data_IF_735251159498
#
_entry.id   IF_735251159498
#
_cell.length_a   1.000
_cell.length_b   1.000
_cell.length_c   1.000
_cell.angle_alpha   90.00
_cell.angle_beta   90.00
_cell.angle_gamma   90.00
#
_symmetry.space_group_name_H-M   'P 1'
#
loop_
_entity.id
_entity.type
_entity.pdbx_description
1 polymer ?
#
# COMPACT_ATOMS: atom_id res chain seq x y z
N UNK A 1 10.67 -0.78 -9.53
CA UNK A 1 9.89 -0.14 -10.25
C UNK A 1 9.50 1.42 -10.21
N UNK A 2 9.75 2.40 -11.46
CA UNK A 2 9.39 3.25 -11.00
C UNK A 2 8.27 4.41 -10.71
N UNK A 3 7.92 5.01 -9.62
CA UNK A 3 6.71 5.57 -8.79
C UNK A 3 5.73 5.96 -10.30
N UNK A 4 6.50 6.76 -10.69
CA UNK A 4 5.33 7.25 -12.19
C UNK A 4 4.67 6.11 -12.62
N UNK A 5 5.48 5.16 -13.61
CA UNK A 5 4.28 4.14 -13.83
C UNK A 5 3.78 3.07 -12.33
N UNK A 6 4.20 3.17 -11.47
CA UNK A 6 3.28 2.54 -10.26
C UNK A 6 1.65 3.01 -10.42
N UNK A 7 1.72 4.54 -10.29
CA UNK A 7 0.68 5.38 -10.07
C UNK A 7 0.10 5.67 -11.48
N UNK A 8 0.10 5.26 -12.75
CA UNK A 8 -0.17 5.74 -13.95
C UNK A 8 -2.11 5.49 -13.94
N UNK A 9 -2.46 6.66 -14.27
CA UNK A 9 -3.96 6.31 -14.59
C UNK A 9 -5.36 6.60 -13.11
N UNK A 10 -4.24 6.83 -12.16
CA UNK A 10 -4.67 7.10 -10.90
C UNK A 10 -5.15 8.31 -10.31
N UNK A 11 -6.72 8.31 -10.54
CA UNK A 11 -7.41 10.00 -10.11
C UNK A 11 -6.42 10.34 -8.59
N UNK A 12 -5.59 11.34 -8.17
CA UNK A 12 -5.06 11.82 -7.16
C UNK A 12 -4.77 13.32 -7.24
N UNK A 13 -4.18 13.65 -6.12
CA UNK A 13 -3.49 14.98 -6.41
C UNK A 13 -2.21 14.84 -5.90
N UNK A 14 -1.06 15.33 -6.15
CA UNK A 14 0.33 14.73 -6.61
C UNK A 14 0.85 15.98 -5.78
N UNK A 15 1.60 15.61 -5.19
CA UNK A 15 3.06 16.44 -4.33
C UNK A 15 4.23 16.06 -4.22
N UNK A 16 5.04 16.96 -4.32
CA UNK A 16 6.32 16.65 -4.24
C UNK A 16 6.80 15.71 -5.07
N UNK A 17 6.18 15.59 -6.13
CA UNK A 17 6.65 14.55 -6.94
C UNK A 17 8.22 13.96 -7.78
N UNK A 18 8.63 13.44 -7.71
CA UNK A 18 9.92 12.53 -7.97
C UNK A 18 10.28 11.69 -8.56
N UNK A 19 11.07 11.45 -9.39
CA UNK A 19 10.76 9.82 -9.97
C UNK A 19 11.74 9.18 -8.81
N UNK A 20 11.34 7.74 -8.13
CA UNK A 20 12.07 7.18 -7.30
C UNK A 20 11.83 5.61 -7.89
N UNK A 21 12.66 5.04 -7.24
CA UNK A 21 12.44 3.47 -7.56
C UNK A 21 11.57 2.94 -6.55
N UNK A 22 10.68 2.41 -6.95
CA UNK A 22 9.83 1.23 -5.60
C UNK A 22 10.10 -0.21 -5.68
N UNK A 23 10.31 -0.48 -4.28
CA UNK A 23 10.86 -2.11 -4.05
C UNK A 23 9.54 -2.76 -3.09
N UNK A 24 9.24 -2.40 -2.38
CA UNK A 24 8.09 -2.64 -1.51
C UNK A 24 7.02 -1.50 -1.56
N UNK A 25 5.78 -2.13 -0.93
CA UNK A 25 4.53 -1.68 -0.71
C UNK A 25 4.01 -1.77 0.73
N UNK A 26 3.98 -1.31 1.87
CA UNK A 26 3.71 -1.36 3.24
C UNK A 26 2.42 -0.50 3.41
N UNK A 27 1.42 -0.95 4.34
CA UNK A 27 0.34 -0.44 5.22
C UNK A 27 0.60 -0.53 6.59
N UNK A 28 1.43 -1.14 6.67
CA UNK A 28 2.28 -1.61 8.54
C UNK A 28 3.54 -0.52 8.53
N UNK A 29 3.56 0.65 9.49
CA UNK A 29 4.84 1.40 9.29
C UNK A 29 5.85 0.39 9.90
N UNK A 30 5.73 -0.55 10.83
CA UNK A 30 6.73 -1.61 11.07
C UNK A 30 7.42 -2.23 10.38
N UNK A 31 6.56 -2.74 9.01
CA UNK A 31 6.99 -3.58 7.70
C UNK A 31 7.79 -2.45 6.75
N UNK A 32 8.36 -1.00 7.00
CA UNK A 32 8.68 -0.44 6.03
C UNK A 32 10.29 -0.35 6.14
N UNK A 33 10.64 -0.32 4.94
CA UNK A 33 12.11 -0.50 4.86
C UNK A 33 12.90 0.28 3.39
N UNK A 34 13.56 0.64 3.24
CA UNK A 34 14.45 2.00 1.80
C UNK A 34 13.18 1.33 1.03
N UNK A 35 13.10 1.84 0.30
CA UNK A 35 12.48 1.96 -1.35
C UNK A 35 10.56 1.37 -1.31
N UNK A 36 10.50 1.48 -0.08
CA UNK A 36 8.63 1.22 0.01
C UNK A 36 8.01 2.46 -0.13
N UNK A 37 6.83 2.11 -0.86
CA UNK A 37 5.64 2.91 -0.48
C UNK A 37 5.02 2.70 0.35
N UNK A 38 4.81 3.86 1.48
CA UNK A 38 3.61 3.48 2.13
C UNK A 38 2.24 4.26 2.33
N UNK A 39 1.29 3.08 2.35
CA UNK A 39 0.46 3.42 2.05
C UNK A 39 -0.64 3.39 3.49
N UNK A 40 -1.10 4.91 3.97
CA UNK A 40 -1.64 5.34 5.02
C UNK A 40 -3.32 5.49 4.61
N UNK A 41 -3.53 3.70 5.75
CA UNK A 41 -4.90 3.34 5.45
C UNK A 41 -5.83 3.91 6.75
N UNK A 42 -6.90 4.87 6.36
CA UNK A 42 -7.47 5.06 7.73
C UNK A 42 -8.42 3.84 8.28
N UNK A 43 -7.84 3.28 9.96
CA UNK A 43 -8.48 1.90 10.18
C UNK A 43 -9.70 2.23 11.19
N UNK A 44 -10.68 1.44 11.65
CA UNK A 44 -11.49 1.35 12.70
C UNK A 44 -10.73 2.06 14.25
N UNK A 45 -9.58 1.51 14.28
CA UNK A 45 -9.10 1.66 16.02
C UNK A 45 -7.77 2.72 15.24
N UNK A 46 -7.02 2.53 14.49
CA UNK A 46 -5.94 3.31 14.08
C UNK A 46 -5.95 3.97 12.71
N UNK A 47 -5.51 5.30 12.71
CA UNK A 47 -5.15 5.94 11.26
C UNK A 47 -3.65 5.81 11.13
N UNK A 48 -3.31 5.16 10.05
CA UNK A 48 -2.31 5.16 9.07
C UNK A 48 -1.48 6.67 8.64
N UNK A 49 -2.30 7.20 8.79
CA UNK A 49 -1.41 8.58 8.41
C UNK A 49 -0.59 9.38 9.74
N UNK A 50 -1.31 8.42 10.92
CA UNK A 50 -0.76 9.01 12.33
C UNK A 50 1.17 8.44 12.60
N UNK A 51 1.74 7.44 11.39
CA UNK A 51 2.57 6.69 11.55
C UNK A 51 3.29 7.33 10.16
N UNK A 52 3.05 8.18 9.46
CA UNK A 52 3.75 8.66 8.11
C UNK A 52 5.60 9.57 8.52
N UNK A 53 5.89 9.90 9.70
CA UNK A 53 6.79 9.82 10.36
C UNK A 53 7.74 8.96 10.31
N UNK A 54 6.82 7.85 10.95
CA UNK A 54 7.86 6.42 11.10
C UNK A 54 8.20 6.03 10.00
N UNK A 55 7.69 6.01 8.79
CA UNK A 55 7.43 5.51 7.61
C UNK A 55 8.67 6.35 7.04
N UNK A 56 8.65 7.54 7.01
CA UNK A 56 10.05 8.50 6.26
C UNK A 56 11.09 8.22 7.24
N UNK A 57 11.21 8.05 8.01
CA UNK A 57 12.45 7.88 9.02
C UNK A 57 12.97 6.46 8.59
N UNK A 58 11.86 5.04 8.52
CA UNK A 58 12.77 3.96 8.15
C UNK A 58 12.99 3.73 6.43
N UNK A 59 12.50 4.89 5.61
CA UNK A 59 12.84 4.57 4.23
C UNK A 59 12.14 4.90 3.16
N UNK A 60 10.77 5.18 3.65
CA UNK A 60 9.78 5.51 2.69
C UNK A 60 10.16 6.20 1.28
N UNK A 61 9.45 5.90 0.26
CA UNK A 61 10.30 6.76 -1.03
C UNK A 61 8.89 7.68 -1.36
N UNK A 62 7.63 7.19 -0.81
CA UNK A 62 6.39 8.28 -1.25
C UNK A 62 5.68 7.82 -0.19
N UNK A 63 4.35 8.59 0.01
CA UNK A 63 3.55 7.94 0.75
C UNK A 63 1.95 8.18 0.01
N UNK A 64 1.17 7.30 0.06
CA UNK A 64 -0.30 7.53 -0.61
C UNK A 64 -1.23 7.25 0.59
N UNK A 65 -1.79 8.86 0.63
CA UNK A 65 -2.95 9.09 1.73
C UNK A 65 -4.00 9.71 1.64
N UNK A 66 -5.11 10.41 2.19
CA UNK A 66 -6.21 10.47 2.05
C UNK A 66 -6.32 11.37 2.71
N UNK A 67 -6.21 12.93 1.98
CA UNK A 67 -5.54 13.72 2.60
C UNK A 67 -4.08 14.38 2.37
N UNK A 68 -3.95 15.74 2.49
CA UNK A 68 -2.76 16.80 2.53
C UNK A 68 -2.03 15.90 4.02
N UNK A 69 -0.59 15.76 3.86
CA UNK A 69 0.17 15.61 5.12
C UNK A 69 1.41 16.22 4.99
N UNK A 70 1.76 16.39 5.92
CA UNK A 70 3.54 16.90 5.98
C UNK A 70 4.64 15.65 5.92
N UNK A 71 4.95 16.44 4.64
CA UNK A 71 6.13 15.33 4.17
C UNK A 71 7.07 15.70 3.44
N UNK A 72 7.97 15.10 3.49
CA UNK A 72 9.04 15.74 1.95
C UNK A 72 9.33 14.92 0.81
N UNK A 73 8.26 13.69 1.28
CA UNK A 73 7.66 12.83 0.19
C UNK A 73 6.99 12.88 -0.86
N UNK A 74 7.37 12.54 -1.85
CA UNK A 74 5.97 12.54 -2.78
C UNK A 74 4.95 11.88 -2.73
N UNK A 75 3.79 12.52 -2.51
CA UNK A 75 2.85 12.16 -1.62
C UNK A 75 1.66 12.11 -2.96
N UNK A 76 0.35 11.37 -3.00
CA UNK A 76 -0.33 10.72 -3.82
C UNK A 76 -1.51 10.56 -3.34
N UNK A 77 -2.25 11.97 -3.10
CA UNK A 77 -3.44 12.11 -2.40
C UNK A 77 -4.57 11.11 -3.38
N UNK A 78 -5.39 10.38 -2.56
CA UNK A 78 -6.43 9.66 -3.14
C UNK A 78 -7.77 9.99 -2.26
N UNK A 79 -8.71 9.48 -2.67
CA UNK A 79 -10.11 9.74 -2.19
C UNK A 79 -10.10 8.43 -1.24
N UNK A 80 -9.66 7.11 -1.32
CA UNK A 80 -9.99 5.65 -0.99
C UNK A 80 -8.09 5.66 -0.93
N UNK A 81 -7.62 5.23 -0.06
CA UNK A 81 -6.31 4.53 0.35
C UNK A 81 -5.98 2.71 0.30
N UNK A 82 -7.49 2.07 0.74
CA UNK A 82 -7.44 0.83 0.27
C UNK A 82 -8.03 0.55 -0.87
N UNK A 83 -8.56 0.99 -2.14
CA UNK A 83 -9.12 0.99 -3.37
C UNK A 83 -7.50 1.07 -4.09
N UNK A 84 -6.60 2.23 -3.62
CA UNK A 84 -5.79 2.22 -4.10
C UNK A 84 -4.89 1.12 -3.88
N UNK A 85 -4.45 0.73 -2.98
CA UNK A 85 -3.54 -0.48 -2.57
C UNK A 85 -4.10 -1.66 -3.22
N UNK A 86 -5.14 -2.01 -3.70
CA UNK A 86 -5.46 -3.48 -4.83
C UNK A 86 -5.00 -3.20 -6.01
N UNK A 87 -5.48 -1.54 -6.19
CA UNK A 87 -4.59 -1.03 -7.57
C UNK A 87 -3.58 -1.15 -7.88
N UNK A 88 -2.58 -1.04 -6.73
CA UNK A 88 -0.82 -0.68 -6.80
C UNK A 88 -0.53 -2.00 -6.68
N UNK A 89 -1.03 -2.98 -5.59
CA UNK A 89 -0.42 -4.23 -5.40
C UNK A 89 -0.36 -5.54 -6.40
N UNK A 90 -1.54 -5.48 -7.10
CA UNK A 90 -1.80 -6.00 -8.47
C UNK A 90 -0.75 -5.54 -9.45
N UNK A 91 -0.36 -4.00 -9.90
CA UNK A 91 0.89 -3.95 -10.69
C UNK A 91 2.11 -4.01 -9.84
N UNK A 92 2.37 -4.14 -8.75
CA UNK A 92 3.42 -4.30 -8.34
C UNK A 92 3.88 -6.26 -8.59
N UNK A 93 2.98 -6.22 -8.03
CA UNK A 93 3.46 -8.40 -7.64
C UNK A 93 2.69 -9.09 -8.88
N UNK A 94 2.07 -8.38 -9.79
CA UNK A 94 1.97 -8.80 -10.83
C UNK A 94 0.51 -9.77 -10.63
N UNK A 95 -0.58 -10.00 -11.45
CA UNK A 95 -1.19 -11.28 -11.52
C UNK A 95 -1.45 -12.55 -11.30
N UNK A 96 -1.50 -13.21 -10.40
CA UNK A 96 -1.19 -14.56 -10.17
C UNK A 96 -2.47 -15.32 -10.62
N UNK A 97 -2.77 -15.17 -12.01
CA UNK A 97 -4.03 -15.85 -12.78
C UNK A 97 -3.86 -17.22 -13.36
N UNK A 98 -2.88 -17.73 -13.01
CA UNK A 98 -2.27 -19.15 -13.28
C UNK A 98 -2.24 -19.87 -12.33
N UNK A 99 -2.66 -19.30 -10.86
CA UNK A 99 -2.51 -20.38 -9.41
C UNK A 99 -4.08 -20.40 -9.52
N UNK A 100 -4.67 -21.68 -8.57
CA UNK A 100 -5.99 -21.74 -8.42
C UNK A 100 -5.96 -21.48 -7.27
N UNK A 101 -7.26 -20.38 -7.07
CA UNK A 101 -7.38 -19.59 -5.45
C UNK A 101 -8.39 -20.15 -4.83
N UNK A 102 -8.18 -20.56 -3.73
CA UNK A 102 -9.31 -21.09 -2.98
C UNK A 102 -9.89 -20.64 -1.71
N UNK A 103 -10.90 -20.00 -1.55
CA UNK A 103 -11.26 -19.24 -0.44
C UNK A 103 -12.29 -19.79 0.41
N UNK A 104 -11.75 -20.11 1.72
CA UNK A 104 -12.47 -20.30 2.90
C UNK A 104 -12.65 -19.41 3.72
N UNK A 105 -14.68 -19.38 3.72
CA UNK A 105 -15.51 -18.54 5.38
C UNK A 105 -15.86 -19.18 6.12
N UNK A 106 -16.24 -18.70 6.90
CA UNK A 106 -17.17 -19.53 7.96
C UNK A 106 -16.63 -19.31 9.45
N UNK A 107 -17.74 -19.24 10.16
CA UNK A 107 -17.73 -18.85 11.86
C UNK A 107 -16.50 -19.72 12.68
N UNK A 108 -16.09 -21.16 12.09
CA UNK A 108 -15.72 -21.93 12.43
C UNK A 108 -15.14 -22.90 11.45
N UNK A 109 -14.20 -24.15 11.70
CA UNK A 109 -13.27 -24.96 10.49
C UNK A 109 -12.89 -23.90 9.47
N UNK A 110 -12.31 -23.10 9.10
CA UNK A 110 -11.85 -22.33 8.04
C UNK A 110 -10.53 -22.76 7.96
N UNK A 111 -9.57 -22.60 9.77
CA UNK A 111 -7.83 -22.89 9.41
C UNK A 111 -8.19 -24.14 9.27
N UNK A 112 -8.77 -25.38 9.92
CA UNK A 112 -8.50 -26.69 9.78
C UNK A 112 -8.69 -27.28 8.54
N UNK A 113 -9.60 -26.60 7.58
CA UNK A 113 -9.97 -26.83 6.43
C UNK A 113 -9.04 -26.62 5.49
N UNK A 114 -8.40 -25.33 5.34
CA UNK A 114 -7.32 -25.40 4.76
C UNK A 114 -5.94 -25.54 5.01
N UNK A 115 -5.26 -26.31 6.24
CA UNK A 115 -4.55 -27.17 6.14
C UNK A 115 -4.98 -28.86 5.57
N UNK A 116 -5.92 -28.74 5.07
CA UNK A 116 -6.67 -30.26 4.71
C UNK A 116 -6.35 -30.19 2.94
N UNK A 117 -6.68 -29.15 3.18
CA UNK A 117 -6.57 -29.59 0.98
C UNK A 117 -5.49 -28.31 0.45
#
# INVERSE_FOLDING_TARGET
MQLSKLIEGIDAEKYHMKEVEVTSLEFDSRMVHPGTVFIAIKGETFDGHDFINEAEEKGAVAVIAQGKVDTQLPQIIVRDSRVVMDILAQRFFGQFSDVSKIGITGTNGKTTTAFLI
#
